data_IF_769770475078
#
_entry.id   IF_769770475078
#
_cell.length_a   1.000
_cell.length_b   1.000
_cell.length_c   1.000
_cell.angle_alpha   90.00
_cell.angle_beta   90.00
_cell.angle_gamma   90.00
#
_symmetry.space_group_name_H-M   'P 1'
#
loop_
_entity.id
_entity.type
_entity.pdbx_description
1 polymer ?
#
# COMPACT_ATOMS: atom_id res chain seq x y z
N UNK A 1 -8.66 -9.76 -6.56
CA UNK A 1 -8.99 -9.74 -6.28
C UNK A 1 -8.55 -9.98 -6.42
N UNK A 2 -8.67 -9.62 -6.66
CA UNK A 2 -8.47 -9.75 -5.92
C UNK A 2 -8.77 -10.84 -5.56
N UNK A 3 -8.32 -11.15 -6.18
CA UNK A 3 -8.54 -11.58 -6.39
C UNK A 3 -8.69 -11.74 -5.89
N UNK A 4 -8.23 -12.01 -6.20
CA UNK A 4 -8.48 -12.44 -6.28
C UNK A 4 -8.71 -12.80 -5.42
N UNK A 5 -9.12 -12.06 -6.51
CA UNK A 5 -9.20 -12.79 -5.62
C UNK A 5 -9.40 -12.43 -3.71
N UNK A 6 -10.19 -12.76 -2.97
CA UNK A 6 -10.66 -12.54 -1.95
C UNK A 6 -9.19 -12.34 -1.19
N UNK A 7 -8.47 -12.43 -1.46
CA UNK A 7 -7.24 -12.32 -0.65
C UNK A 7 -6.27 -11.22 -0.07
N UNK A 8 -7.25 -10.02 -0.55
CA UNK A 8 -6.97 -8.59 -0.10
C UNK A 8 -6.44 -8.21 1.24
N UNK A 9 -5.87 -7.68 1.64
CA UNK A 9 -5.45 -7.58 3.16
C UNK A 9 -5.00 -7.93 4.06
N UNK A 10 -5.51 -8.83 4.58
CA UNK A 10 -5.23 -9.80 5.63
C UNK A 10 -3.58 -11.34 4.81
N UNK A 11 -3.90 -11.15 3.70
CA UNK A 11 -2.86 -12.21 3.09
C UNK A 11 -1.58 -11.73 3.05
N UNK A 12 -1.36 -10.70 3.27
CA UNK A 12 -0.40 -10.12 2.43
C UNK A 12 0.32 -9.98 1.36
N UNK A 13 -0.43 -10.53 0.40
CA UNK A 13 -0.32 -10.13 -1.17
C UNK A 13 -0.66 -9.27 -1.60
N UNK A 14 0.53 -8.73 -2.51
CA UNK A 14 0.06 -7.50 -3.22
C UNK A 14 -0.65 -8.06 -4.86
N UNK A 15 -1.49 -7.17 -5.75
CA UNK A 15 -0.99 -7.55 -6.86
C UNK A 15 -1.13 -6.44 -7.61
N UNK A 16 -0.57 -6.82 -9.35
CA UNK A 16 0.00 -5.69 -10.22
C UNK A 16 -0.65 -4.31 -10.54
N UNK A 17 0.09 -3.36 -9.80
CA UNK A 17 -0.13 -1.71 -9.73
C UNK A 17 -0.81 -1.85 -11.12
N UNK A 18 0.18 -2.25 -12.12
CA UNK A 18 0.37 -1.62 -13.49
C UNK A 18 -1.05 -1.84 -14.39
N UNK A 19 -2.09 -2.27 -13.87
CA UNK A 19 -3.22 -2.78 -14.23
C UNK A 19 -4.31 -1.53 -13.73
N UNK A 20 -4.28 -0.99 -13.07
CA UNK A 20 -4.85 0.16 -12.76
C UNK A 20 -4.61 1.28 -13.44
N UNK A 21 -6.13 1.73 -14.33
CA UNK A 21 -6.09 2.79 -15.30
C UNK A 21 -5.15 4.02 -14.91
N UNK A 22 -4.64 4.81 -15.45
CA UNK A 22 -3.86 5.78 -14.56
C UNK A 22 -4.78 7.16 -13.98
N UNK A 23 -6.01 7.07 -15.32
CA UNK A 23 -6.88 8.35 -14.43
C UNK A 23 -7.69 8.15 -13.19
N UNK A 24 -7.39 6.98 -12.93
CA UNK A 24 -8.27 6.22 -11.24
C UNK A 24 -7.48 7.29 -10.55
N UNK A 25 -6.31 7.30 -10.38
CA UNK A 25 -5.45 7.29 -9.01
C UNK A 25 -6.32 8.63 -8.38
N UNK A 26 -6.82 9.52 -8.27
CA UNK A 26 -7.21 11.19 -7.64
C UNK A 26 -8.37 10.32 -7.16
N UNK A 27 -9.01 8.94 -7.20
CA UNK A 27 -10.38 8.66 -6.62
C UNK A 27 -10.20 6.79 -5.84
N UNK A 28 -8.84 6.67 -5.86
CA UNK A 28 -8.39 5.26 -5.50
C UNK A 28 -7.37 5.38 -4.21
N UNK A 29 -8.23 4.57 -3.59
CA UNK A 29 -7.50 4.08 -2.48
C UNK A 29 -6.81 2.96 -2.49
N UNK A 30 -5.75 2.29 -2.11
CA UNK A 30 -4.74 1.63 -2.67
C UNK A 30 -4.74 0.51 -0.85
N UNK A 31 -4.80 -0.64 -0.83
CA UNK A 31 -4.55 -1.34 -0.04
C UNK A 31 -4.74 -2.77 -0.75
N UNK A 32 -4.27 -3.88 1.02
CA UNK A 32 -3.87 -4.93 0.25
C UNK A 32 -2.59 -5.38 0.44
N UNK A 33 -1.86 -6.07 1.16
CA UNK A 33 0.01 -6.02 0.89
C UNK A 33 0.78 -4.72 1.06
N UNK A 34 0.24 -3.84 1.52
CA UNK A 34 1.03 -2.68 1.38
C UNK A 34 2.11 -2.92 2.87
N UNK A 35 3.39 -2.42 2.51
CA UNK A 35 4.39 -2.67 3.48
C UNK A 35 5.12 -0.99 3.10
N UNK A 36 6.47 -1.08 4.31
CA UNK A 36 7.28 -0.10 4.24
C UNK A 36 8.06 -0.47 2.72
N UNK A 37 8.35 -1.85 2.49
CA UNK A 37 9.33 -1.89 1.31
C UNK A 37 8.83 -2.02 0.18
N UNK A 38 7.05 -1.36 0.08
CA UNK A 38 6.50 -1.12 -1.45
C UNK A 38 5.58 -0.78 -1.21
N UNK A 39 5.69 0.86 -0.44
CA UNK A 39 4.26 1.49 -0.58
C UNK A 39 5.08 2.90 -1.70
N UNK A 40 6.21 2.62 -1.67
CA UNK A 40 6.31 3.58 -2.90
C UNK A 40 6.50 3.63 -3.96
N UNK A 41 6.91 2.86 -4.60
CA UNK A 41 5.95 1.62 -5.66
C UNK A 41 4.93 1.89 -6.12
N UNK A 42 3.91 1.56 -5.09
CA UNK A 42 2.53 1.51 -5.23
C UNK A 42 2.46 3.08 -5.68
N UNK A 43 2.51 3.76 -4.59
CA UNK A 43 2.66 5.55 -4.86
C UNK A 43 3.04 6.09 -6.33
N UNK A 44 4.00 5.27 -6.83
CA UNK A 44 4.74 6.35 -7.97
C UNK A 44 3.99 5.03 -9.41
N UNK A 45 3.20 4.01 -9.03
CA UNK A 45 2.62 3.30 -10.37
C UNK A 45 1.51 3.72 -10.38
N UNK A 46 0.62 3.69 -9.07
CA UNK A 46 -1.14 3.89 -9.43
C UNK A 46 -1.58 4.96 -8.97
N UNK A 47 -0.48 5.97 -8.00
CA UNK A 47 -0.87 7.27 -8.13
C UNK A 47 -2.19 7.18 -7.32
N UNK A 48 -1.70 7.10 -5.94
CA UNK A 48 -3.76 6.76 -5.55
C UNK A 48 -3.85 8.19 -4.51
N UNK A 49 -4.94 8.50 -3.99
CA UNK A 49 -5.37 9.66 -3.46
C UNK A 49 -5.58 9.03 -2.31
N UNK A 50 -5.14 7.94 -1.76
CA UNK A 50 -4.56 7.70 -0.33
C UNK A 50 -4.27 5.72 -0.66
N UNK A 51 -3.41 5.77 0.86
CA UNK A 51 -3.57 4.01 1.17
C UNK A 51 -3.29 3.83 2.43
N UNK A 52 -4.05 2.45 2.55
CA UNK A 52 -4.44 2.01 3.99
C UNK A 52 -3.81 0.88 4.26
N UNK A 53 -3.37 0.26 5.37
CA UNK A 53 -2.23 -0.39 5.78
C UNK A 53 -2.68 -1.15 6.97
N UNK A 54 -2.10 -2.47 6.79
CA UNK A 54 -2.73 -2.99 8.20
C UNK A 54 -1.80 -4.00 8.19
N UNK A 55 -1.32 -5.46 8.44
CA UNK A 55 -0.27 -6.56 8.81
C UNK A 55 0.96 -6.03 8.42
N UNK A 56 1.08 -5.10 7.32
CA UNK A 56 2.25 -5.12 6.67
C UNK A 56 3.26 -3.76 7.89
N UNK A 57 2.31 -2.98 8.70
CA UNK A 57 3.13 -2.09 9.75
C UNK A 57 2.92 -2.75 11.02
N UNK A 58 2.91 -4.56 11.11
CA UNK A 58 2.01 -5.17 12.48
C UNK A 58 3.13 -6.41 12.83
N UNK A 59 4.11 -6.33 14.18
CA UNK A 59 5.32 -7.04 14.53
C UNK A 59 4.52 -8.59 14.52
N UNK A 60 3.06 -8.43 15.07
CA UNK A 60 2.43 -9.70 14.87
C UNK A 60 1.28 -9.49 14.73
N UNK A 61 0.23 -10.43 14.23
CA UNK A 61 -1.04 -10.30 14.03
C UNK A 61 -1.93 -9.70 14.95
N UNK A 62 -2.33 -8.66 14.76
CA UNK A 62 -3.01 -7.38 15.77
C UNK A 62 -2.03 -6.15 16.23
N UNK A 63 -1.05 -6.44 16.08
CA UNK A 63 0.00 -5.79 17.07
C UNK A 63 0.78 -4.75 16.65
N UNK A 64 0.41 -3.18 16.16
CA UNK A 64 1.73 -2.32 15.22
C UNK A 64 2.46 -1.97 15.78
N UNK A 65 3.30 -2.29 14.98
CA UNK A 65 4.65 -1.74 15.07
C UNK A 65 5.21 0.18 15.00
N UNK A 66 5.56 0.88 15.70
CA UNK A 66 5.78 1.86 15.77
C UNK A 66 6.91 2.39 14.78
N UNK A 67 8.02 1.34 14.47
CA UNK A 67 8.92 1.70 13.57
C UNK A 67 8.43 1.56 12.39
N UNK A 68 7.85 0.15 12.25
CA UNK A 68 7.26 -0.06 11.36
C UNK A 68 6.28 1.08 10.19
N UNK A 69 5.23 1.82 11.45
CA UNK A 69 4.44 2.77 10.76
C UNK A 69 5.34 4.03 10.65
N UNK A 70 5.94 4.27 11.17
CA UNK A 70 7.03 5.45 10.64
C UNK A 70 7.70 5.33 9.27
N UNK A 71 8.66 3.77 9.39
CA UNK A 71 9.29 3.75 7.79
C UNK A 71 7.74 3.67 6.44
N UNK A 72 6.78 3.17 7.28
CA UNK A 72 5.58 3.30 5.89
C UNK A 72 5.47 5.09 5.78
N UNK A 73 5.00 5.68 6.96
CA UNK A 73 4.50 7.04 6.40
C UNK A 73 5.93 7.63 5.74
N UNK A 74 7.25 7.60 6.04
CA UNK A 74 8.23 8.16 5.44
C UNK A 74 8.35 7.65 3.89
N UNK A 75 8.20 6.39 3.43
CA UNK A 75 8.14 6.29 2.18
C UNK A 75 6.96 6.94 1.18
N UNK A 76 5.78 6.77 1.58
CA UNK A 76 4.93 7.48 1.54
C UNK A 76 5.33 9.03 1.03
N UNK A 77 5.80 9.94 2.15
CA UNK A 77 5.87 10.80 2.06
C UNK A 77 7.73 11.01 0.83
N UNK A 78 8.29 10.39 0.66
CA UNK A 78 9.29 10.25 -0.13
C UNK A 78 8.53 9.96 -1.61
N UNK A 79 7.96 9.00 -2.11
CA UNK A 79 6.97 8.80 -3.11
C UNK A 79 5.98 9.83 -3.06
N UNK A 80 5.34 10.33 -2.80
CA UNK A 80 4.47 11.81 -3.02
C UNK A 80 5.10 13.21 -3.30
N UNK A 81 6.72 13.14 -2.99
CA UNK A 81 7.76 14.11 -3.31
C UNK A 81 8.00 13.65 -4.32
N UNK A 82 8.15 13.16 -5.16
CA UNK A 82 8.45 12.22 -6.61
C UNK A 82 6.88 12.62 -7.70
N UNK A 83 6.13 13.10 -7.04
CA UNK A 83 4.90 13.23 -7.93
C UNK A 83 4.54 14.52 -8.93
#
# INVERSE_FOLDING_TARGET
>A
GGHGAGEAGGSGKTFDWSLIPPDMGARLILAGGLSPANVASAVREARPWAVDVASGVESSPGIKDPARMAAFIQAVREADADR
#
